data_IF_545326630214
#
_entry.id   IF_545326630214
#
_cell.length_a   1.000
_cell.length_b   1.000
_cell.length_c   1.000
_cell.angle_alpha   90.00
_cell.angle_beta   90.00
_cell.angle_gamma   90.00
#
_symmetry.space_group_name_H-M   'P 1'
#
loop_
_entity.id
_entity.type
_entity.pdbx_description
1 polymer ?
#
# COMPACT_ATOMS: atom_id res chain seq x y z
N UNK A 1 2.13 -17.28 -13.43
CA UNK A 1 3.45 -16.28 -13.22
C UNK A 1 3.27 -15.62 -14.47
N UNK A 2 3.52 -16.16 -15.72
CA UNK A 2 3.39 -15.19 -16.71
C UNK A 2 2.71 -14.39 -17.18
N UNK A 3 0.96 -14.74 -16.42
CA UNK A 3 0.01 -14.04 -16.70
C UNK A 3 0.02 -13.04 -15.86
N UNK A 4 0.34 -13.02 -14.35
CA UNK A 4 0.87 -11.95 -13.37
C UNK A 4 1.29 -11.05 -14.36
N UNK A 5 2.79 -11.71 -14.78
CA UNK A 5 3.43 -10.51 -15.70
C UNK A 5 2.75 -9.82 -16.57
N UNK A 6 2.07 -10.37 -17.74
CA UNK A 6 1.14 -9.75 -18.25
C UNK A 6 0.42 -8.66 -17.67
N UNK A 7 -0.41 -9.02 -17.03
CA UNK A 7 -1.13 -8.05 -16.11
C UNK A 7 -0.70 -6.85 -15.98
N UNK A 8 0.67 -6.90 -15.48
CA UNK A 8 1.61 -5.91 -14.24
C UNK A 8 2.01 -5.20 -15.36
N UNK A 9 2.03 -5.65 -16.94
CA UNK A 9 2.84 -4.79 -17.84
C UNK A 9 1.62 -4.13 -18.91
N UNK A 10 0.42 -4.92 -18.37
CA UNK A 10 -0.65 -4.07 -19.55
C UNK A 10 -1.37 -2.78 -18.37
N UNK A 11 -1.30 -2.99 -17.16
CA UNK A 11 -2.21 -2.26 -16.18
C UNK A 11 -0.92 -0.80 -16.01
N UNK A 12 0.31 -1.04 -16.19
CA UNK A 12 1.15 -0.02 -16.35
C UNK A 12 1.73 0.39 -17.87
N UNK A 13 1.09 -0.18 -19.12
CA UNK A 13 0.93 0.81 -20.07
C UNK A 13 -0.40 1.70 -20.25
N UNK A 14 -1.44 1.03 -19.27
CA UNK A 14 -2.92 2.05 -19.51
C UNK A 14 -2.49 2.93 -18.63
N UNK A 15 -2.16 2.91 -17.34
CA UNK A 15 -1.66 4.04 -16.54
C UNK A 15 -1.16 5.41 -17.16
N UNK A 16 -0.20 4.04 -17.93
CA UNK A 16 0.49 5.72 -18.93
C UNK A 16 -0.22 6.06 -19.42
N UNK A 17 -0.77 5.57 -20.44
CA UNK A 17 -1.65 6.32 -21.24
C UNK A 17 -2.93 6.89 -20.71
N UNK A 18 -3.70 6.68 -19.75
CA UNK A 18 -4.14 7.42 -18.65
C UNK A 18 -3.90 8.49 -18.16
N UNK A 19 -2.61 8.39 -17.67
CA UNK A 19 -1.95 9.49 -16.98
C UNK A 19 -1.11 10.47 -17.76
N UNK A 20 -1.03 10.46 -18.85
CA UNK A 20 0.34 11.54 -19.23
C UNK A 20 1.71 11.42 -18.58
N UNK A 21 2.08 10.16 -18.08
CA UNK A 21 3.60 10.57 -17.69
C UNK A 21 3.79 9.25 -18.16
N UNK A 22 5.16 8.83 -18.08
CA UNK A 22 5.58 7.47 -18.10
C UNK A 22 5.45 6.04 -17.00
N UNK A 23 4.85 5.27 -17.54
CA UNK A 23 4.56 3.87 -16.69
C UNK A 23 4.94 3.95 -15.67
N UNK A 24 6.95 3.59 -15.25
CA UNK A 24 7.54 4.09 -14.57
C UNK A 24 7.40 5.17 -13.44
N UNK A 25 7.10 6.33 -13.93
CA UNK A 25 7.35 7.53 -12.86
C UNK A 25 5.40 7.18 -11.62
N UNK A 26 4.64 6.46 -13.10
CA UNK A 26 3.48 6.46 -12.20
C UNK A 26 3.45 5.09 -10.96
N UNK A 27 3.59 4.17 -11.33
CA UNK A 27 4.07 3.05 -10.68
C UNK A 27 4.94 3.18 -9.09
N UNK A 28 6.24 3.94 -9.94
CA UNK A 28 7.08 4.83 -8.38
C UNK A 28 6.23 5.43 -7.42
N UNK A 29 5.68 6.82 -7.61
CA UNK A 29 5.03 7.76 -7.18
C UNK A 29 3.96 6.71 -6.17
N UNK A 30 2.97 5.95 -7.33
CA UNK A 30 2.13 5.39 -6.36
C UNK A 30 2.71 4.42 -5.63
N UNK A 31 4.00 3.90 -5.41
CA UNK A 31 4.40 2.89 -4.37
C UNK A 31 5.21 3.72 -3.57
N UNK A 32 5.73 5.02 -3.54
CA UNK A 32 5.60 5.69 -2.35
C UNK A 32 4.86 6.16 -1.52
N UNK A 33 3.67 6.53 -2.08
CA UNK A 33 2.70 7.19 -1.29
C UNK A 33 1.75 6.09 -0.54
N UNK A 34 2.09 4.71 -0.66
CA UNK A 34 1.40 3.78 -0.07
C UNK A 34 2.39 3.18 0.81
N UNK A 35 4.21 3.71 0.89
CA UNK A 35 4.79 3.10 1.84
C UNK A 35 4.61 3.39 3.08
N UNK A 36 4.34 2.34 3.89
CA UNK A 36 4.06 2.57 5.06
C UNK A 36 5.17 2.91 6.24
N UNK A 37 5.58 3.49 7.10
CA UNK A 37 6.61 4.45 7.85
C UNK A 37 6.47 3.05 9.43
N UNK A 38 5.32 3.02 9.47
CA UNK A 38 5.09 2.31 10.96
C UNK A 38 4.14 1.54 10.61
N UNK A 39 3.77 0.40 11.44
CA UNK A 39 2.66 -0.41 11.68
C UNK A 39 2.31 -0.99 13.12
N UNK A 40 1.21 -1.55 13.27
CA UNK A 40 1.14 -2.05 14.81
C UNK A 40 1.08 -3.46 14.92
N UNK A 41 1.41 -3.86 15.91
CA UNK A 41 1.50 -5.16 15.76
C UNK A 41 1.03 -5.66 17.75
N UNK A 42 0.48 -6.94 17.89
CA UNK A 42 0.01 -6.91 18.95
C UNK A 42 1.01 -7.62 20.14
N UNK A 43 1.44 -7.09 21.19
CA UNK A 43 1.80 -7.80 22.42
C UNK A 43 1.49 -7.89 23.46
N UNK A 44 1.00 -8.68 24.12
CA UNK A 44 0.94 -8.85 25.39
C UNK A 44 1.59 -9.24 26.37
N UNK A 45 1.17 -8.26 27.56
CA UNK A 45 1.85 -7.85 28.50
C UNK A 45 1.33 -7.98 30.22
N UNK A 46 1.22 -8.59 31.32
CA UNK A 46 0.75 -8.75 31.87
C UNK A 46 -0.90 -9.12 31.91
N UNK A 47 -0.91 -10.09 30.90
CA UNK A 47 -2.46 -10.50 30.44
C UNK A 47 -3.44 -9.74 29.53
N UNK A 48 -3.22 -8.68 29.43
CA UNK A 48 -3.43 -7.37 28.21
C UNK A 48 -2.90 -7.57 27.13
N UNK A 49 -3.68 -7.38 26.15
CA UNK A 49 -3.15 -7.55 24.45
C UNK A 49 -2.78 -5.84 24.52
N UNK A 50 -1.90 -5.25 24.31
CA UNK A 50 -1.51 -4.15 23.43
C UNK A 50 -1.06 -4.04 22.10
N UNK A 51 -1.59 -2.66 21.45
CA UNK A 51 -1.20 -2.45 19.63
C UNK A 51 -0.25 -1.53 20.12
N UNK A 52 1.27 -1.90 19.75
CA UNK A 52 2.41 -1.53 19.72
C UNK A 52 2.81 -1.15 18.24
N UNK A 53 2.85 0.39 18.27
CA UNK A 53 3.98 0.73 17.14
C UNK A 53 4.98 0.39 16.82
N UNK A 54 5.41 -0.36 15.55
CA UNK A 54 6.85 -0.35 15.62
C UNK A 54 7.51 -0.18 14.19
N UNK A 55 8.74 0.37 13.82
CA UNK A 55 8.84 1.05 12.45
C UNK A 55 9.28 -0.01 11.46
N UNK A 56 8.72 -0.21 10.18
CA UNK A 56 8.77 -0.73 9.34
C UNK A 56 10.21 -0.78 8.39
N UNK A 57 10.76 -1.73 8.34
CA UNK A 57 12.01 -1.63 7.72
C UNK A 57 11.68 -1.77 5.99
N UNK A 58 12.63 -1.04 5.34
CA UNK A 58 12.42 -0.44 4.33
C UNK A 58 12.06 -1.68 3.03
N UNK A 59 12.84 -2.61 3.11
CA UNK A 59 12.28 -3.77 1.99
C UNK A 59 10.56 -4.20 2.07
N UNK A 60 10.36 -4.36 3.65
CA UNK A 60 9.43 -4.32 4.36
C UNK A 60 8.10 -3.19 3.93
N UNK A 61 8.55 -2.19 3.34
CA UNK A 61 7.71 -0.98 3.25
C UNK A 61 7.46 -1.23 1.75
N UNK A 62 7.90 -1.64 0.60
CA UNK A 62 8.31 -2.18 -0.41
C UNK A 62 6.86 -2.98 -0.80
N UNK A 63 7.36 -3.86 -0.02
CA UNK A 63 6.65 -5.71 -0.34
C UNK A 63 5.46 -4.96 0.28
N UNK A 64 4.93 -4.34 1.57
CA UNK A 64 3.40 -3.89 2.09
C UNK A 64 3.04 -2.94 0.93
N UNK A 65 3.35 -1.92 0.26
CA UNK A 65 3.06 -1.12 -0.87
C UNK A 65 2.25 -1.96 -1.47
N UNK A 66 3.32 -2.82 -2.54
CA UNK A 66 2.90 -3.56 -3.73
C UNK A 66 1.51 -4.51 -3.31
N UNK A 67 1.78 -5.17 -1.97
CA UNK A 67 0.58 -5.91 -1.54
C UNK A 67 -0.58 -5.34 -1.68
N UNK A 68 -0.52 -4.36 -1.04
CA UNK A 68 -1.76 -3.59 -0.50
C UNK A 68 -2.44 -2.84 -1.73
N UNK A 69 -1.07 -2.34 -2.92
CA UNK A 69 -1.88 -2.07 -4.10
C UNK A 69 -2.86 -3.33 -5.09
N UNK A 70 -2.20 -4.16 -4.94
CA UNK A 70 -2.84 -5.72 -5.47
C UNK A 70 -4.35 -5.66 -4.43
N UNK A 71 -4.05 -5.93 -3.74
CA UNK A 71 -5.00 -6.26 -2.42
C UNK A 71 -6.34 -5.64 -3.31
N UNK A 72 -6.16 -3.72 -2.75
CA UNK A 72 -7.27 -2.98 -3.34
C UNK A 72 -7.77 -2.85 -4.93
N UNK A 73 -6.65 -3.01 -5.48
CA UNK A 73 -6.87 -3.20 -6.79
C UNK A 73 -8.17 -4.21 -7.04
N UNK A 74 -7.71 -5.17 -6.75
CA UNK A 74 -9.06 -6.75 -6.54
C UNK A 74 -10.40 -5.89 -6.63
N UNK A 75 -10.14 -5.10 -5.42
CA UNK A 75 -11.47 -4.85 -4.77
C UNK A 75 -11.86 -3.78 -5.68
N UNK A 76 -11.36 -3.36 -7.14
CA UNK A 76 -12.40 -1.85 -7.87
C UNK A 76 -13.40 -2.85 -8.60
N UNK A 77 -13.97 -2.50 -9.41
CA UNK A 77 -15.30 -2.54 -10.25
C UNK A 77 -14.77 -3.00 -11.57
N UNK A 78 -13.58 -1.97 -11.94
CA UNK A 78 -13.77 -2.03 -13.14
C UNK A 78 -13.47 -3.88 -13.71
N UNK A 79 -13.49 -3.69 -15.35
CA UNK A 79 -13.86 -5.21 -15.62
C UNK A 79 -12.60 -5.96 -15.86
N UNK A 80 -11.53 -5.80 -16.07
CA UNK A 80 -10.31 -6.37 -16.38
C UNK A 80 -9.27 -5.82 -14.70
N UNK A 81 -8.53 -7.40 -14.44
CA UNK A 81 -7.53 -6.71 -13.62
C UNK A 81 -6.53 -5.79 -13.71
N UNK A 82 -6.18 -5.90 -14.88
CA UNK A 82 -5.29 -4.39 -15.56
C UNK A 82 -5.83 -3.44 -15.68
N UNK A 83 -7.12 -3.25 -15.57
CA UNK A 83 -7.75 -1.98 -15.61
C UNK A 83 -7.61 -1.51 -14.40
N UNK A 84 -8.05 -2.46 -13.68
CA UNK A 84 -7.98 -2.39 -11.71
C UNK A 84 -6.82 -1.82 -11.33
N UNK A 85 -5.66 -2.59 -11.53
CA UNK A 85 -4.68 -2.17 -11.23
C UNK A 85 -3.96 -0.67 -11.84
N UNK A 86 -3.91 -0.64 -13.06
CA UNK A 86 -3.82 0.58 -13.74
C UNK A 86 -4.42 2.00 -12.92
N UNK A 87 -5.85 2.15 -12.80
CA UNK A 87 -6.37 2.72 -12.14
C UNK A 87 -5.89 3.03 -10.63
N UNK A 88 -5.74 1.97 -9.79
CA UNK A 88 -5.36 2.08 -8.50
C UNK A 88 -4.47 2.81 -8.56
N UNK A 89 -2.99 2.54 -9.59
CA UNK A 89 -1.87 3.06 -9.26
C UNK A 89 -1.85 4.75 -9.55
N UNK A 90 -3.08 4.89 -11.00
CA UNK A 90 -2.88 6.63 -10.94
C UNK A 90 -3.42 7.45 -9.43
N UNK A 91 -4.67 6.39 -9.01
CA UNK A 91 -5.15 6.95 -7.85
C UNK A 91 -3.98 7.37 -6.90
N UNK A 92 -3.51 5.99 -6.42
CA UNK A 92 -2.20 5.99 -5.72
C UNK A 92 -1.39 6.92 -5.89
N UNK A 93 -0.84 7.09 -7.35
CA UNK A 93 0.64 8.12 -7.53
C UNK A 93 -0.07 9.52 -7.07
N UNK A 94 -1.47 10.06 -7.14
CA UNK A 94 -1.88 11.43 -6.81
C UNK A 94 -2.33 11.50 -5.31
N UNK A 95 -1.95 10.85 -4.79
CA UNK A 95 -2.38 10.27 -3.62
C UNK A 95 -3.90 10.33 -2.89
N UNK A 96 -4.17 9.54 -3.60
CA UNK A 96 -5.53 9.29 -3.81
C UNK A 96 -6.14 7.73 -3.39
N UNK A 97 -7.27 7.14 -3.23
CA UNK A 97 -7.54 6.01 -3.53
C UNK A 97 -7.90 5.30 -1.87
N UNK A 98 -7.91 3.70 -2.02
CA UNK A 98 -8.24 3.03 -1.18
C UNK A 98 -6.91 2.25 -0.43
N UNK A 99 -5.80 2.57 -1.56
CA UNK A 99 -4.74 2.10 -1.12
C UNK A 99 -3.83 3.03 -0.01
N UNK A 100 -4.16 4.23 -0.23
CA UNK A 100 -3.40 5.20 0.29
C UNK A 100 -4.61 5.78 1.78
N UNK A 101 -5.28 5.32 1.72
CA UNK A 101 -6.50 5.44 2.93
C UNK A 101 -6.01 4.43 3.55
N UNK A 102 -5.44 2.90 3.19
CA UNK A 102 -4.99 1.75 3.92
C UNK A 102 -3.92 2.26 4.87
N UNK A 103 -2.80 2.93 3.75
CA UNK A 103 -1.46 3.54 4.80
C UNK A 103 -1.76 4.60 5.84
N UNK A 104 -2.48 5.78 5.54
CA UNK A 104 -3.14 6.76 6.12
C UNK A 104 -3.58 5.94 7.86
N UNK A 105 -4.49 4.74 7.24
CA UNK A 105 -5.18 4.54 8.71
C UNK A 105 -4.40 4.04 9.37
N UNK A 106 -2.96 2.88 8.78
CA UNK A 106 -2.20 2.37 9.49
C UNK A 106 -1.38 3.50 10.15
N UNK A 107 -0.89 4.77 9.61
CA UNK A 107 0.01 5.67 10.47
C UNK A 107 -0.61 6.29 11.66
N UNK A 108 -2.42 6.31 11.28
CA UNK A 108 -3.27 6.64 12.22
C UNK A 108 -3.14 6.40 13.56
N UNK A 109 -3.60 4.50 13.47
CA UNK A 109 -3.79 3.90 14.51
C UNK A 109 -1.97 4.10 15.13
N UNK A 110 -0.94 3.61 14.54
CA UNK A 110 0.48 3.83 15.10
C UNK A 110 0.41 5.16 15.59
N UNK A 111 -0.15 5.94 15.50
CA UNK A 111 -0.29 7.46 15.80
C UNK A 111 -0.80 7.31 17.42
N UNK A 112 -2.59 7.03 17.04
CA UNK A 112 -3.27 6.68 18.43
C UNK A 112 -2.48 5.93 19.43
N UNK A 113 -1.66 4.30 19.21
CA UNK A 113 -1.20 3.65 20.26
C UNK A 113 0.63 4.26 20.67
N UNK A 114 0.84 5.71 20.10
CA UNK A 114 2.25 5.94 20.32
C UNK A 114 2.66 5.53 22.19
N UNK A 115 1.52 5.77 22.79
CA UNK A 115 1.88 5.50 24.61
C UNK A 115 2.17 4.01 24.80
N UNK A 116 2.11 3.22 24.16
CA UNK A 116 2.62 1.98 24.20
C UNK A 116 3.31 1.47 23.33
N UNK A 117 4.85 2.70 22.85
CA UNK A 117 5.21 2.18 22.34
C UNK A 117 7.06 1.35 22.94
N UNK A 118 6.77 2.03 24.33
CA UNK A 118 7.89 1.33 25.42
C UNK A 118 7.67 -0.38 25.82
N UNK A 119 6.47 -0.80 24.65
CA UNK A 119 6.12 -2.28 25.28
C UNK A 119 7.07 -3.41 23.90
N UNK A 120 7.51 -2.28 22.76
CA UNK A 120 7.77 -2.91 21.56
C UNK A 120 8.93 -3.67 22.24
N UNK A 121 9.22 -5.05 20.78
CA UNK A 121 10.01 -6.01 21.39
C UNK A 121 11.63 -5.73 20.82
#
# INVERSE_FOLDING_TARGET
KSVAEGIFYEAVKIAEEKGGQSGLNIFTAAVNNVKPALEVKSRRVGGATYQVPIEVRPERRTALAIKWLVMYARARSEKTMADRLANELLAASRGEGSTVKKKDDTHRMAEANKAFAHYRW
#
